data_IF_031970334352
#
_entry.id   IF_031970334352
#
_cell.length_a   1.000
_cell.length_b   1.000
_cell.length_c   1.000
_cell.angle_alpha   90.00
_cell.angle_beta   90.00
_cell.angle_gamma   90.00
#
_symmetry.space_group_name_H-M   'P 1'
#
loop_
_entity.id
_entity.type
_entity.pdbx_description
1 polymer ?
#
# COMPACT_ATOMS: atom_id res chain seq x y z
N UNK A 1 15.70 11.72 4.53
CA UNK A 1 15.61 11.62 6.13
C UNK A 1 16.32 10.41 5.93
N UNK A 2 16.96 10.29 6.78
CA UNK A 2 18.27 9.42 7.42
C UNK A 2 18.49 8.67 8.62
N UNK A 3 18.53 7.24 8.49
CA UNK A 3 17.94 6.11 9.53
C UNK A 3 19.40 6.30 10.51
N UNK A 4 18.96 5.91 11.80
CA UNK A 4 19.77 5.63 12.75
C UNK A 4 20.42 5.08 12.88
N UNK A 5 22.11 5.12 13.74
CA UNK A 5 23.05 4.31 13.59
C UNK A 5 23.31 2.97 13.85
N UNK A 6 21.66 2.68 14.49
CA UNK A 6 21.90 1.40 15.27
C UNK A 6 21.70 0.21 14.37
N UNK A 7 21.06 0.19 13.48
CA UNK A 7 21.09 -0.32 12.54
C UNK A 7 22.33 -0.66 11.18
N UNK A 8 23.41 -1.47 11.72
CA UNK A 8 24.97 -1.20 11.45
C UNK A 8 25.02 -2.07 9.98
N UNK A 9 24.30 -2.89 9.80
CA UNK A 9 24.28 -2.86 8.11
C UNK A 9 23.33 -1.89 7.71
N UNK A 10 22.77 -0.74 7.71
CA UNK A 10 21.97 -0.33 7.33
C UNK A 10 22.48 1.22 6.99
N UNK A 11 23.35 1.54 8.16
CA UNK A 11 23.60 2.73 7.98
C UNK A 11 24.46 3.73 7.35
N UNK A 12 23.72 4.32 6.84
CA UNK A 12 24.41 5.87 5.70
C UNK A 12 23.77 5.76 4.52
N UNK A 13 22.97 5.07 4.22
CA UNK A 13 22.44 4.92 2.70
C UNK A 13 21.02 5.04 2.79
N UNK A 14 20.94 5.89 1.98
CA UNK A 14 19.05 6.05 1.15
C UNK A 14 18.66 5.21 1.28
N UNK A 15 17.60 4.39 2.42
CA UNK A 15 16.66 3.91 2.70
C UNK A 15 16.00 3.00 1.43
N UNK A 16 16.31 1.31 1.22
CA UNK A 16 16.03 1.12 -0.12
C UNK A 16 14.50 0.79 0.32
N UNK A 17 13.54 1.83 -0.29
CA UNK A 17 12.26 1.37 -0.10
C UNK A 17 11.42 0.48 -0.26
N UNK A 18 11.31 -1.12 -0.39
CA UNK A 18 11.37 -2.00 -0.74
C UNK A 18 11.15 -2.35 0.71
N UNK A 19 11.83 -2.04 1.99
CA UNK A 19 11.98 -2.74 3.22
C UNK A 19 10.88 -2.96 3.88
N UNK A 20 9.86 -1.82 3.91
CA UNK A 20 8.83 -1.35 4.54
C UNK A 20 7.74 -1.56 3.91
N UNK A 21 7.91 -2.22 2.21
CA UNK A 21 6.53 -2.22 1.35
C UNK A 21 6.73 -3.75 1.00
N UNK A 22 7.98 -4.50 1.31
CA UNK A 22 7.50 -5.93 0.90
C UNK A 22 6.64 -6.65 2.01
N UNK A 23 6.30 -6.20 3.53
CA UNK A 23 5.67 -6.81 4.38
C UNK A 23 4.33 -6.51 4.08
N UNK A 24 4.13 -5.55 3.73
CA UNK A 24 2.70 -4.62 3.11
C UNK A 24 2.39 -5.51 1.86
N UNK A 25 3.12 -5.93 0.87
CA UNK A 25 2.89 -6.32 -0.17
C UNK A 25 2.37 -8.28 -0.01
N UNK A 26 2.85 -8.51 0.93
CA UNK A 26 2.64 -10.12 1.24
C UNK A 26 1.74 -10.18 1.71
N UNK A 27 0.91 -9.11 3.32
CA UNK A 27 0.02 -9.51 3.90
C UNK A 27 -1.00 -8.53 3.12
N UNK A 28 -1.60 -7.39 2.97
CA UNK A 28 -2.57 -6.59 1.96
C UNK A 28 -3.37 -7.45 0.91
N UNK A 29 -2.64 -8.13 -0.10
CA UNK A 29 -3.17 -8.75 -1.02
C UNK A 29 -3.90 -10.18 -0.23
N UNK A 30 -3.71 -10.88 0.44
CA UNK A 30 -3.93 -11.75 1.51
C UNK A 30 -5.15 -11.27 2.14
N UNK A 31 -5.01 -10.32 2.65
CA UNK A 31 -6.10 -9.95 3.92
C UNK A 31 -7.56 -9.12 2.76
N UNK A 32 -7.32 -8.86 1.27
CA UNK A 32 -8.05 -8.59 0.59
C UNK A 32 -8.35 -9.04 0.02
N UNK A 33 -7.91 -10.40 -0.53
CA UNK A 33 -8.17 -11.61 -1.51
C UNK A 33 -9.38 -12.89 0.01
N UNK A 34 -9.27 -12.73 0.88
CA UNK A 34 -9.76 -13.32 2.34
C UNK A 34 -10.86 -12.73 2.39
N UNK A 35 -11.14 -11.15 2.64
CA UNK A 35 -12.15 -10.36 2.95
C UNK A 35 -13.12 -10.28 1.66
N UNK A 36 -12.36 -10.60 0.52
CA UNK A 36 -13.48 -10.25 -0.41
C UNK A 36 -14.09 -12.10 -0.50
N UNK A 37 -13.31 -12.75 -0.79
CA UNK A 37 -13.85 -14.52 -0.67
C UNK A 37 -14.93 -14.54 0.80
N UNK A 38 -14.51 -14.17 1.77
CA UNK A 38 -16.03 -14.00 2.69
C UNK A 38 -16.60 -13.43 2.31
N UNK A 39 -16.82 -12.10 2.09
CA UNK A 39 -17.55 -11.04 1.42
C UNK A 39 -18.74 -12.11 0.18
N UNK A 40 -17.71 -12.77 -0.11
CA UNK A 40 -18.78 -13.46 -1.12
C UNK A 40 -19.63 -14.79 -0.89
N UNK A 41 -18.93 -15.21 0.03
CA UNK A 41 -19.47 -16.63 0.51
C UNK A 41 -20.47 -15.91 1.52
N UNK A 42 -20.82 -14.62 2.32
CA UNK A 42 -21.93 -14.14 2.79
C UNK A 42 -23.19 -13.97 2.12
N UNK A 43 -22.60 -13.05 0.90
CA UNK A 43 -23.51 -12.66 0.00
C UNK A 43 -24.32 -14.31 -0.96
N UNK A 44 -23.46 -15.04 -1.00
CA UNK A 44 -23.86 -16.80 -1.00
C UNK A 44 -25.02 -17.16 0.06
N UNK A 45 -24.66 -16.82 0.97
CA UNK A 45 -25.93 -17.19 2.13
C UNK A 45 -26.66 -16.37 2.01
N UNK A 46 -26.55 -15.04 1.95
CA UNK A 46 -27.82 -14.21 1.91
C UNK A 46 -28.86 -14.66 0.65
N UNK A 47 -28.37 -14.42 -0.59
CA UNK A 47 -29.11 -15.14 -1.71
C UNK A 47 -30.00 -16.22 -1.31
N UNK A 48 -29.33 -17.91 -0.16
CA UNK A 48 -29.89 -18.47 -0.17
C UNK A 48 -29.19 -19.44 -1.11
N UNK A 49 -28.23 -19.44 -1.89
CA UNK A 49 -27.36 -20.08 -2.99
C UNK A 49 -26.91 -20.85 -1.92
N UNK A 50 -26.27 -20.24 -0.51
CA UNK A 50 -25.68 -21.68 0.38
C UNK A 50 -26.53 -21.06 1.42
N UNK A 51 -27.02 -22.58 2.40
CA UNK A 51 -27.36 -22.56 3.77
C UNK A 51 -26.96 -21.61 4.35
N UNK A 52 -27.59 -20.84 4.84
CA UNK A 52 -26.82 -20.21 6.25
C UNK A 52 -26.75 -20.84 7.78
N UNK A 53 -25.93 -21.27 7.80
CA UNK A 53 -25.27 -21.77 8.71
C UNK A 53 -24.45 -21.04 10.44
N UNK A 54 -25.62 -21.15 11.37
CA UNK A 54 -25.15 -20.52 12.67
C UNK A 54 -26.39 -19.29 12.88
N UNK A 55 -25.77 -18.59 14.07
CA UNK A 55 -27.09 -17.75 14.54
C UNK A 55 -27.41 -16.32 13.51
N UNK A 56 -28.08 -15.16 13.82
CA UNK A 56 -27.62 -14.16 13.34
C UNK A 56 -26.69 -13.03 13.50
N UNK A 57 -26.20 -13.37 14.81
CA UNK A 57 -25.17 -12.89 15.57
C UNK A 57 -23.82 -12.97 14.54
N UNK A 58 -23.63 -14.16 14.82
CA UNK A 58 -22.71 -14.90 14.03
C UNK A 58 -22.54 -14.28 12.35
N UNK A 59 -23.49 -14.19 11.81
CA UNK A 59 -23.37 -13.85 10.60
C UNK A 59 -23.06 -12.26 10.04
N UNK A 60 -23.64 -11.45 11.17
CA UNK A 60 -23.25 -10.27 11.52
C UNK A 60 -21.71 -9.81 11.96
N UNK A 61 -21.53 -11.06 12.53
CA UNK A 61 -19.70 -10.80 13.12
C UNK A 61 -19.05 -10.98 11.74
N UNK A 62 -19.43 -11.72 11.17
CA UNK A 62 -18.91 -12.70 9.54
C UNK A 62 -19.22 -11.57 8.53
N UNK A 63 -20.05 -10.19 8.59
CA UNK A 63 -19.91 -9.20 7.93
C UNK A 63 -19.05 -8.33 8.35
N UNK A 64 -19.08 -7.92 9.28
CA UNK A 64 -18.24 -7.01 9.86
C UNK A 64 -16.32 -7.91 9.67
N UNK A 65 -16.33 -8.88 10.34
CA UNK A 65 -14.75 -9.60 9.90
C UNK A 65 -13.92 -9.19 8.14
N UNK A 66 -15.38 -9.80 7.54
CA UNK A 66 -15.41 -9.30 6.24
C UNK A 66 -15.41 -8.04 5.50
N UNK A 67 -16.03 -7.01 5.86
CA UNK A 67 -15.62 -5.45 5.89
C UNK A 67 -14.28 -4.81 6.26
N UNK A 68 -13.68 -5.36 7.45
CA UNK A 68 -12.27 -4.91 8.04
C UNK A 68 -11.34 -5.84 7.20
N UNK A 69 -11.54 -6.55 6.83
CA UNK A 69 -10.21 -7.33 6.22
C UNK A 69 -10.29 -6.85 4.68
N UNK A 70 -11.42 -6.89 3.90
CA UNK A 70 -11.38 -6.49 2.83
C UNK A 70 -11.16 -4.96 2.59
N UNK A 71 -11.48 -4.47 3.51
CA UNK A 71 -11.64 -2.78 3.43
C UNK A 71 -10.02 -2.61 3.61
N UNK A 72 -9.61 -3.17 4.84
CA UNK A 72 -7.79 -2.74 5.49
C UNK A 72 -7.22 -3.19 4.18
N UNK A 73 -7.43 -4.85 3.55
CA UNK A 73 -6.62 -5.43 2.94
C UNK A 73 -6.35 -4.33 1.44
N UNK A 74 -7.52 -3.74 0.82
CA UNK A 74 -7.20 -2.94 -0.15
C UNK A 74 -6.98 -1.58 -0.15
N UNK A 75 -7.66 -0.60 1.05
CA UNK A 75 -7.04 0.39 1.74
C UNK A 75 -5.06 0.24 1.91
N UNK A 76 -4.56 -0.27 2.22
CA UNK A 76 -3.26 -0.66 2.07
C UNK A 76 -2.66 -1.23 0.90
N UNK A 77 -3.10 -2.01 0.29
CA UNK A 77 -2.84 -2.05 -1.22
C UNK A 77 -2.56 -0.93 -2.34
N UNK A 78 -3.52 -0.27 -2.20
CA UNK A 78 -3.96 1.27 -2.79
C UNK A 78 -2.68 1.96 -2.03
N UNK A 79 -2.39 2.20 -0.91
CA UNK A 79 -1.34 3.12 -0.38
C UNK A 79 -0.32 2.41 -0.68
N UNK A 80 0.37 1.47 -0.77
CA UNK A 80 1.39 1.16 -1.17
C UNK A 80 2.02 1.34 -2.12
N UNK A 81 0.71 0.80 -3.62
CA UNK A 81 0.58 1.19 -5.04
C UNK A 81 1.04 2.86 -5.23
N UNK A 82 -0.27 3.42 -4.68
CA UNK A 82 0.53 4.74 -4.69
C UNK A 82 1.70 5.98 -4.06
N UNK A 83 2.08 5.23 -3.00
CA UNK A 83 3.48 5.32 -2.65
C UNK A 83 4.26 5.45 -3.20
N UNK A 84 4.22 3.71 -3.82
CA UNK A 84 5.37 2.77 -5.21
C UNK A 84 5.53 3.99 -6.64
N UNK A 85 4.12 4.78 -6.77
CA UNK A 85 3.67 5.47 -7.82
C UNK A 85 4.84 7.17 -7.83
N UNK A 86 3.89 7.76 -6.67
CA UNK A 86 4.40 9.24 -6.33
C UNK A 86 5.89 9.15 -5.50
N UNK A 87 7.17 7.86 -5.32
CA UNK A 87 8.45 8.31 -5.41
C UNK A 87 9.12 7.34 -6.44
N UNK A 88 8.85 6.97 -7.38
CA UNK A 88 9.46 6.69 -8.79
C UNK A 88 10.61 7.96 -8.77
N UNK A 89 11.60 7.69 -9.27
CA UNK A 89 12.55 8.88 -9.92
C UNK A 89 12.12 9.84 -10.81
N UNK A 90 12.22 10.98 -10.56
CA UNK A 90 11.55 11.74 -11.76
C UNK A 90 12.82 12.47 -12.55
N UNK A 91 12.75 11.99 -14.06
CA UNK A 91 14.04 12.36 -14.12
C UNK A 91 13.72 14.34 -14.64
N UNK A 92 14.95 15.09 -13.69
CA UNK A 92 14.44 16.74 -13.31
C UNK A 92 15.77 17.14 -14.75
N UNK A 93 15.30 17.28 -16.10
CA UNK A 93 15.74 17.90 -16.73
C UNK A 93 16.38 19.04 -16.42
N UNK A 94 17.92 18.82 -15.80
CA UNK A 94 18.49 20.25 -15.24
C UNK A 94 18.74 21.08 -16.82
N UNK A 95 18.12 22.31 -16.62
CA UNK A 95 18.43 23.49 -17.52
C UNK A 95 19.42 24.14 -18.08
N UNK A 96 19.68 24.01 -19.35
CA UNK A 96 21.20 24.43 -19.71
C UNK A 96 21.32 25.64 -18.23
N UNK A 97 22.90 25.90 -17.83
CA UNK A 97 22.98 26.49 -17.07
C UNK A 97 23.38 28.27 -18.23
N UNK A 98 22.37 29.75 -17.63
CA UNK A 98 22.25 30.51 -18.59
C UNK A 98 23.61 31.00 -18.48
N UNK A 99 24.77 31.18 -19.76
CA UNK A 99 25.39 32.01 -20.03
C UNK A 99 24.97 33.42 -19.81
N UNK A 100 25.10 33.80 -18.59
CA UNK A 100 24.96 35.66 -18.86
C UNK A 100 26.39 35.95 -19.34
N UNK A 101 25.59 37.31 -20.35
CA UNK A 101 27.02 37.91 -21.26
C UNK A 101 27.84 38.51 -20.18
N UNK A 102 28.73 38.09 -19.89
CA UNK A 102 30.27 38.93 -19.87
C UNK A 102 29.93 39.99 -20.36
N UNK A 103 29.33 41.41 -19.24
CA UNK A 103 29.85 42.78 -19.69
C UNK A 103 30.96 43.17 -19.70
N UNK A 104 31.83 43.60 -20.83
CA UNK A 104 33.06 44.00 -20.65
C UNK A 104 33.45 45.21 -19.99
N UNK A 105 34.17 45.23 -18.85
CA UNK A 105 34.49 46.73 -18.41
C UNK A 105 35.71 47.69 -19.17
N UNK A 106 35.34 48.35 -19.08
CA UNK A 106 35.21 50.19 -19.33
C UNK A 106 35.70 50.45 -20.50
#
# INVERSE_FOLDING_TARGET
MTFPRWTLWLSGKRVPRFLPLTPVWLIAPTLAAYGTGAWIYLALQFTGVLNMTGSPSQYLLGCAAATAFAGYGWALAIAAASYQRRTRPHCVVVPPPQTEPVSAPP
#
